data_IF_074429088038
#
_entry.id   IF_074429088038
#
_cell.length_a   1.000
_cell.length_b   1.000
_cell.length_c   1.000
_cell.angle_alpha   90.00
_cell.angle_beta   90.00
_cell.angle_gamma   90.00
#
_symmetry.space_group_name_H-M   'P 1'
#
loop_
_entity.id
_entity.type
_entity.pdbx_description
1 polymer ?
#
# COMPACT_ATOMS: atom_id res chain seq x y z
N UNK A 1 -7.14 -5.80 -8.19
CA UNK A 1 -6.63 -4.98 -6.53
C UNK A 1 -7.60 -4.25 -5.83
N UNK A 2 -7.52 -3.84 -4.92
CA UNK A 2 -8.88 -3.45 -4.16
C UNK A 2 -7.96 -2.38 -3.41
N UNK A 3 -8.37 -0.88 -2.97
CA UNK A 3 -7.59 0.23 -2.38
C UNK A 3 -8.82 0.31 -1.07
N UNK A 4 -8.31 -1.06 -0.21
CA UNK A 4 -9.19 -0.76 1.07
C UNK A 4 -8.87 0.34 2.29
N UNK A 5 -8.18 1.24 1.87
CA UNK A 5 -8.36 2.52 2.77
C UNK A 5 -7.32 3.81 2.16
N UNK A 6 -7.75 4.94 2.14
CA UNK A 6 -7.24 5.80 1.06
C UNK A 6 -6.39 6.89 1.96
N UNK A 7 -7.41 6.97 3.35
CA UNK A 7 -6.96 8.63 3.97
C UNK A 7 -5.32 7.84 4.64
N UNK A 8 -4.94 9.53 5.46
CA UNK A 8 -3.81 9.28 5.89
C UNK A 8 -4.30 9.51 7.62
N UNK A 9 -3.12 9.07 8.03
CA UNK A 9 -3.40 8.54 9.64
C UNK A 9 -4.18 8.81 10.83
N UNK A 10 -4.43 10.03 10.10
CA UNK A 10 -5.88 10.26 11.07
C UNK A 10 -7.28 9.17 10.53
N UNK A 11 -7.75 9.37 9.36
CA UNK A 11 -8.32 8.61 8.85
C UNK A 11 -9.76 9.63 8.77
N UNK A 12 -10.39 9.22 8.10
CA UNK A 12 -11.59 10.55 7.50
C UNK A 12 -13.40 9.78 7.84
N UNK A 13 -13.92 10.04 8.62
CA UNK A 13 -13.93 11.45 9.52
C UNK A 13 -12.63 11.44 10.25
N UNK A 14 -12.50 12.93 10.65
CA UNK A 14 -11.16 13.25 12.02
C UNK A 14 -12.16 13.36 13.15
N UNK A 15 -11.74 12.49 14.31
CA UNK A 15 -12.26 12.63 15.46
C UNK A 15 -12.49 14.26 16.15
N UNK A 16 -13.70 14.45 16.35
CA UNK A 16 -14.09 15.66 17.02
C UNK A 16 -14.16 16.75 15.95
N UNK A 17 -14.41 16.21 15.08
CA UNK A 17 -13.72 17.34 13.45
C UNK A 17 -15.11 17.65 12.71
N UNK A 18 -15.85 18.75 12.72
CA UNK A 18 -16.93 18.93 12.08
C UNK A 18 -16.69 19.86 10.52
N UNK A 19 -15.77 19.58 9.88
CA UNK A 19 -15.52 20.18 8.59
C UNK A 19 -16.49 19.96 7.66
N UNK A 20 -16.82 20.63 6.56
CA UNK A 20 -17.52 20.04 5.39
C UNK A 20 -17.34 18.47 4.81
N UNK A 21 -15.81 18.53 4.83
CA UNK A 21 -15.48 16.93 4.47
C UNK A 21 -15.51 15.95 5.47
N UNK A 22 -15.07 16.25 6.48
CA UNK A 22 -15.75 15.02 7.86
C UNK A 22 -17.31 14.64 7.66
N UNK A 23 -18.21 15.91 7.40
CA UNK A 23 -19.14 15.70 7.32
C UNK A 23 -20.19 15.33 6.42
N UNK A 24 -19.13 15.39 5.02
CA UNK A 24 -19.99 14.83 3.21
C UNK A 24 -20.67 13.89 3.91
N UNK A 25 -22.20 13.23 3.05
CA UNK A 25 -22.45 12.06 2.42
C UNK A 25 -22.00 11.58 1.34
N UNK A 26 -20.94 12.27 0.77
CA UNK A 26 -20.18 11.27 -0.26
C UNK A 26 -18.98 10.03 0.30
N UNK A 27 -19.51 9.01 -0.33
CA UNK A 27 -18.96 7.83 0.69
C UNK A 27 -17.52 8.02 0.07
N UNK A 28 -16.79 8.75 -1.19
CA UNK A 28 -15.35 9.05 -1.55
C UNK A 28 -14.58 9.43 -0.31
N UNK A 29 -15.49 10.51 0.61
CA UNK A 29 -14.53 11.35 1.21
C UNK A 29 -14.89 10.41 2.63
N UNK A 30 -14.94 9.39 3.04
CA UNK A 30 -14.81 8.68 3.98
C UNK A 30 -13.97 7.41 3.45
N UNK A 31 -12.27 8.03 4.58
CA UNK A 31 -11.56 7.51 4.52
C UNK A 31 -10.58 6.19 5.11
N UNK A 32 -10.38 4.90 5.46
CA UNK A 32 -9.66 4.76 6.24
C UNK A 32 -8.58 4.41 5.76
N UNK A 33 -7.44 4.69 6.81
CA UNK A 33 -5.81 4.26 6.82
C UNK A 33 -5.04 3.27 5.63
N UNK A 34 -4.55 4.00 4.85
CA UNK A 34 -3.89 3.74 3.54
C UNK A 34 -3.39 1.96 3.85
N UNK A 35 -4.14 1.31 2.92
CA UNK A 35 -3.83 -0.07 2.89
C UNK A 35 -4.34 -0.61 1.41
N UNK A 36 -3.83 -1.86 1.24
CA UNK A 36 -4.23 -2.53 -0.61
C UNK A 36 -4.30 -3.71 -0.43
N UNK A 37 -4.88 -3.92 -0.84
CA UNK A 37 -5.56 -5.29 -0.94
C UNK A 37 -5.22 -6.35 -2.65
N UNK A 38 -4.45 -6.91 -2.58
CA UNK A 38 -4.53 -7.81 -4.07
C UNK A 38 -5.13 -9.26 -4.02
N UNK A 39 -6.32 -9.62 -4.50
CA UNK A 39 -6.87 -10.55 -4.80
C UNK A 39 -6.31 -12.05 -5.25
N UNK A 40 -5.74 -11.61 -6.52
CA UNK A 40 -5.02 -12.36 -7.74
C UNK A 40 -4.07 -11.87 -8.25
N UNK A 41 -2.78 -12.64 -8.70
CA UNK A 41 -2.82 -13.97 -8.86
C UNK A 41 -2.44 -14.68 -7.64
N UNK A 42 -2.18 -13.47 -6.44
CA UNK A 42 -1.79 -13.94 -4.66
C UNK A 42 -2.92 -13.30 -3.93
N UNK A 43 -3.29 -13.75 -2.94
CA UNK A 43 -4.21 -13.15 -1.80
C UNK A 43 -3.14 -12.40 -0.87
N UNK A 44 -2.67 -11.14 -1.18
CA UNK A 44 -1.80 -10.23 -0.32
C UNK A 44 -2.22 -8.82 0.60
N UNK A 45 -1.86 -8.29 1.52
CA UNK A 45 -2.28 -7.34 1.95
C UNK A 45 -1.12 -6.35 1.83
N UNK A 46 -1.10 -5.16 2.12
CA UNK A 46 0.03 -3.89 1.93
C UNK A 46 -1.00 -3.01 3.02
N UNK A 47 -0.21 -3.35 4.10
CA UNK A 47 -0.06 -2.30 5.48
C UNK A 47 -1.72 -2.65 6.26
N UNK A 48 -1.44 -3.25 7.31
CA UNK A 48 -2.73 -3.69 8.53
C UNK A 48 -3.11 -2.75 9.63
N UNK A 49 -3.35 -1.56 9.09
CA UNK A 49 -3.50 -0.43 9.94
C UNK A 49 -4.92 -0.86 11.07
N UNK A 50 -5.11 0.37 12.24
CA UNK A 50 -6.09 0.13 12.61
C UNK A 50 -7.34 -0.55 12.23
N UNK A 51 -7.95 -0.31 11.56
CA UNK A 51 -9.39 -0.17 10.41
C UNK A 51 -8.96 -1.93 9.86
N UNK A 52 -8.26 -2.78 9.80
CA UNK A 52 -7.78 -3.79 8.93
C UNK A 52 -8.66 -4.96 8.90
N UNK A 53 -9.22 -4.77 10.29
CA UNK A 53 -10.76 -6.06 10.68
C UNK A 53 -11.66 -5.45 9.43
N UNK A 54 -12.19 -4.34 9.90
CA UNK A 54 -13.14 -3.68 9.05
C UNK A 54 -13.01 -3.69 7.52
N UNK A 55 -12.12 -3.41 6.97
CA UNK A 55 -11.36 -3.39 5.73
C UNK A 55 -11.11 -4.77 5.11
N UNK A 56 -10.96 -5.69 5.79
CA UNK A 56 -10.82 -7.15 5.65
C UNK A 56 -12.10 -7.81 5.37
N UNK A 57 -13.07 -7.32 5.80
CA UNK A 57 -14.75 -7.65 5.88
C UNK A 57 -15.56 -7.11 4.74
N UNK A 58 -15.02 -5.55 4.80
CA UNK A 58 -15.77 -4.76 3.05
C UNK A 58 -15.00 -5.64 2.28
N UNK A 59 -13.72 -6.09 2.00
CA UNK A 59 -13.36 -6.34 0.78
C UNK A 59 -13.48 -7.83 0.92
N UNK A 60 -14.25 -8.81 1.54
CA UNK A 60 -14.56 -10.15 1.98
C UNK A 60 -13.01 -10.89 1.71
N UNK A 61 -12.01 -10.82 2.21
CA UNK A 61 -10.75 -11.38 2.95
C UNK A 61 -11.05 -12.99 3.24
N UNK A 62 -11.17 -14.18 2.63
CA UNK A 62 -11.43 -14.98 3.07
C UNK A 62 -9.95 -15.57 3.65
N UNK A 63 -8.99 -15.59 2.87
CA UNK A 63 -7.31 -15.68 2.99
C UNK A 63 -6.27 -14.75 2.84
N UNK A 64 -5.11 -14.99 3.52
CA UNK A 64 -3.89 -14.53 3.06
C UNK A 64 -2.80 -14.90 2.66
N UNK A 65 -2.23 -14.79 1.94
CA UNK A 65 -0.78 -15.84 1.53
C UNK A 65 0.48 -15.05 2.21
N UNK A 66 0.44 -13.82 2.27
CA UNK A 66 1.15 -12.71 3.00
C UNK A 66 0.45 -10.95 2.98
N UNK A 67 1.47 -10.40 3.88
CA UNK A 67 1.16 -9.46 4.30
C UNK A 67 2.53 -8.31 4.08
N UNK A 68 2.90 -7.72 3.44
CA UNK A 68 3.58 -6.54 2.84
C UNK A 68 3.70 -5.40 4.15
N UNK A 69 4.18 -4.85 4.72
CA UNK A 69 4.59 -3.73 5.07
C UNK A 69 5.48 -2.47 4.63
N UNK A 70 4.88 -1.32 4.60
CA UNK A 70 5.59 -0.27 4.23
C UNK A 70 6.77 0.65 5.15
N UNK A 71 6.01 0.53 6.77
CA UNK A 71 7.06 0.62 7.56
C UNK A 71 5.82 0.93 8.96
N UNK A 72 6.81 1.19 10.01
CA UNK A 72 6.27 0.33 11.08
C UNK A 72 5.07 1.55 11.90
N UNK A 73 5.09 2.84 11.26
CA UNK A 73 4.26 3.80 12.14
C UNK A 73 2.85 2.78 12.24
N UNK A 74 2.09 3.34 13.25
CA UNK A 74 0.69 2.97 13.73
C UNK A 74 -0.05 2.53 13.13
N UNK A 75 -0.65 3.89 12.03
CA UNK A 75 -1.90 3.68 11.31
C UNK A 75 -1.60 2.81 9.95
N UNK A 76 -0.10 2.27 9.82
CA UNK A 76 0.13 1.01 9.19
C UNK A 76 0.20 -0.73 9.39
N UNK A 77 0.08 -0.68 10.94
CA UNK A 77 0.33 -1.38 11.94
C UNK A 77 -0.02 -2.34 12.33
N UNK A 78 -0.96 -1.45 13.29
CA UNK A 78 -1.74 -1.30 14.52
C UNK A 78 -2.62 -2.46 14.34
N UNK A 79 -3.29 -2.96 13.56
CA UNK A 79 -4.11 -4.15 12.91
C UNK A 79 -3.83 -5.44 12.86
N UNK A 80 -2.49 -5.92 13.40
CA UNK A 80 -1.44 -6.89 12.95
C UNK A 80 -2.55 -8.03 13.91
N UNK A 81 -3.15 -7.84 14.99
CA UNK A 81 -3.41 -8.93 15.54
C UNK A 81 -4.77 -9.92 15.14
N UNK A 82 -5.07 -8.98 14.17
CA UNK A 82 -6.26 -9.41 13.36
C UNK A 82 -5.73 -10.18 12.33
N UNK A 83 -4.76 -10.18 11.95
CA UNK A 83 -4.23 -11.44 11.40
C UNK A 83 -4.12 -13.06 11.68
N UNK A 84 -4.56 -12.75 12.86
CA UNK A 84 -4.16 -14.09 13.85
C UNK A 84 -5.44 -15.08 13.41
N UNK A 85 -6.73 -14.82 12.63
CA UNK A 85 -7.82 -15.40 11.98
C UNK A 85 -7.14 -16.09 10.47
N UNK A 86 -6.37 -14.81 9.88
CA UNK A 86 -5.82 -16.04 8.50
C UNK A 86 -4.25 -17.00 9.00
N UNK A 87 -3.54 -16.46 10.23
CA UNK A 87 -2.08 -17.69 10.41
C UNK A 87 -3.07 -18.88 10.84
N UNK A 88 -3.92 -19.30 11.88
CA UNK A 88 -4.62 -20.33 12.29
C UNK A 88 -5.11 -21.74 11.78
N UNK A 89 -5.71 -20.46 10.29
CA UNK A 89 -6.32 -21.69 9.28
C UNK A 89 -5.57 -21.80 8.15
N UNK A 90 -4.57 -21.83 7.77
CA UNK A 90 -3.64 -22.22 6.88
C UNK A 90 -2.88 -23.37 7.24
N UNK A 91 -3.66 -23.93 6.36
CA UNK A 91 -2.66 -25.78 6.06
C UNK A 91 -1.66 -25.13 4.86
N UNK A 92 -0.72 -25.16 5.19
CA UNK A 92 0.81 -24.89 4.32
C UNK A 92 0.69 -25.46 2.84
N UNK A 93 0.15 -24.43 1.62
CA UNK A 93 0.50 -25.14 0.33
C UNK A 93 1.75 -25.47 0.06
N UNK A 94 1.90 -26.51 -0.28
CA UNK A 94 3.13 -27.36 -0.30
C UNK A 94 3.86 -26.98 -1.77
N UNK A 95 3.28 -26.27 -2.62
CA UNK A 95 3.75 -25.48 -3.62
C UNK A 95 4.56 -24.38 -3.05
N UNK A 96 4.55 -23.80 -2.39
CA UNK A 96 4.87 -22.39 -1.63
C UNK A 96 6.45 -22.56 -1.58
N UNK A 97 7.36 -22.54 -2.31
CA UNK A 97 8.97 -22.42 -2.11
C UNK A 97 9.18 -20.96 -1.31
N UNK A 98 9.00 -20.62 -0.67
CA UNK A 98 9.51 -19.62 0.17
C UNK A 98 10.27 -20.47 1.67
N UNK A 99 11.21 -19.97 1.68
CA UNK A 99 12.46 -20.29 2.67
C UNK A 99 12.07 -19.70 3.63
N UNK A 100 10.66 -20.37 4.05
CA UNK A 100 10.54 -19.74 5.79
C UNK A 100 11.01 -21.63 6.51
N UNK A 101 12.22 -21.39 6.67
CA UNK A 101 12.88 -23.00 7.68
C UNK A 101 11.99 -23.49 8.51
N UNK A 102 10.55 -22.61 8.76
CA UNK A 102 9.65 -24.03 9.23
C UNK A 102 8.62 -23.68 8.72
N UNK A 103 8.49 -24.68 7.32
CA UNK A 103 6.74 -24.50 7.01
C UNK A 103 6.07 -24.87 8.11
N UNK A 104 4.75 -24.49 7.65
CA UNK A 104 3.41 -24.34 8.90
C UNK A 104 3.58 -23.16 9.92
N UNK A 105 4.39 -22.50 10.21
CA UNK A 105 4.77 -21.69 11.56
C UNK A 105 3.93 -20.24 11.71
N UNK A 106 3.50 -19.92 9.96
CA UNK A 106 2.37 -18.72 10.26
C UNK A 106 2.31 -17.76 8.86
N UNK A 107 2.17 -16.77 9.11
CA UNK A 107 1.75 -15.72 7.56
C UNK A 107 2.78 -14.91 7.57
N UNK A 108 3.37 -15.18 6.31
CA UNK A 108 4.61 -14.43 6.10
C UNK A 108 4.02 -12.81 5.80
N UNK A 109 4.85 -12.28 7.10
CA UNK A 109 5.12 -10.77 6.70
C UNK A 109 6.41 -10.25 6.19
N UNK A 110 6.30 -9.81 5.29
CA UNK A 110 7.54 -8.79 4.52
C UNK A 110 7.98 -7.33 4.84
N UNK A 111 8.88 -6.96 5.76
CA UNK A 111 9.42 -5.64 5.69
C UNK A 111 10.80 -5.48 5.53
N UNK A 112 11.22 -4.23 5.49
CA UNK A 112 12.90 -3.91 5.52
C UNK A 112 13.06 -3.97 6.88
N UNK A 113 14.01 -4.48 7.34
CA UNK A 113 14.66 -4.98 8.49
C UNK A 113 14.45 -3.89 9.54
N UNK A 114 14.70 -2.55 9.43
CA UNK A 114 14.01 -1.40 10.45
C UNK A 114 12.50 -1.99 10.60
N UNK A 115 11.95 -2.27 10.30
CA UNK A 115 10.22 -2.50 10.38
C UNK A 115 9.83 -3.68 11.04
N UNK A 116 11.17 -4.92 10.90
CA UNK A 116 10.72 -6.14 11.47
C UNK A 116 11.07 -5.72 12.79
N UNK A 117 12.64 -4.97 12.84
CA UNK A 117 12.70 -5.39 14.18
C UNK A 117 11.80 -3.86 15.42
N UNK A 118 11.06 -3.34 14.71
CA UNK A 118 10.40 -1.84 15.55
C UNK A 118 8.80 -3.08 16.03
N UNK A 119 8.25 -4.64 14.71
CA UNK A 119 7.32 -4.76 15.31
C UNK A 119 7.71 -6.09 16.26
N UNK A 120 8.92 -7.03 16.16
CA UNK A 120 9.60 -7.92 17.20
C UNK A 120 9.38 -7.07 18.94
N UNK A 121 9.57 -5.84 18.54
CA UNK A 121 10.57 -4.84 19.92
C UNK A 121 8.09 -4.48 20.68
N UNK A 122 7.70 -4.03 19.68
CA UNK A 122 6.15 -3.54 20.23
C UNK A 122 5.37 -4.30 20.24
N UNK A 123 5.31 -5.66 19.79
CA UNK A 123 4.48 -6.80 19.76
C UNK A 123 5.15 -7.78 20.09
N UNK A 124 6.13 -7.87 20.89
CA UNK A 124 7.03 -8.56 21.94
C UNK A 124 5.92 -10.21 22.00
N UNK A 125 4.51 -10.16 22.79
CA UNK A 125 3.48 -10.88 22.95
C UNK A 125 3.56 -12.19 22.13
N UNK A 126 3.58 -11.45 20.91
CA UNK A 126 2.83 -12.44 19.27
C UNK A 126 4.50 -13.05 19.13
N UNK A 127 5.90 -12.69 19.33
CA UNK A 127 7.13 -13.25 18.79
C UNK A 127 7.65 -14.18 20.39
N UNK A 128 7.29 -13.67 21.56
CA UNK A 128 7.95 -14.52 23.10
C UNK A 128 7.37 -15.88 23.01
N UNK A 129 8.20 -16.51 23.38
CA UNK A 129 8.07 -18.33 23.31
C UNK A 129 6.80 -18.62 24.54
N UNK A 130 7.51 -18.02 25.66
CA UNK A 130 6.55 -17.77 26.69
C UNK A 130 4.77 -17.36 26.50
N UNK A 131 3.88 -18.87 26.61
CA UNK A 131 2.97 -18.64 26.66
C UNK A 131 1.98 -18.36 27.94
N UNK A 132 1.43 -17.25 28.33
CA UNK A 132 0.89 -16.74 29.02
C UNK A 132 -1.08 -16.43 28.93
N UNK A 133 -1.29 -17.68 28.52
CA UNK A 133 -3.29 -17.32 28.43
C UNK A 133 -3.39 -17.40 26.77
N UNK A 134 -4.02 -17.83 26.79
CA UNK A 134 -4.62 -17.27 24.91
C UNK A 134 -4.09 -17.62 23.43
N UNK A 135 -4.93 -17.31 22.76
CA UNK A 135 -4.37 -17.88 21.52
C UNK A 135 -3.42 -16.13 20.56
N UNK A 136 -2.39 -16.23 20.19
CA UNK A 136 -1.46 -14.97 19.55
C UNK A 136 -1.01 -15.84 17.61
N UNK A 137 -1.26 -14.48 17.30
CA UNK A 137 -1.24 -14.71 16.07
C UNK A 137 0.11 -15.28 15.85
N UNK A 138 0.29 -16.32 14.64
CA UNK A 138 1.47 -17.30 14.14
C UNK A 138 1.93 -16.22 12.90
N UNK A 139 2.93 -15.77 12.99
CA UNK A 139 3.64 -14.82 12.08
C UNK A 139 5.21 -15.19 11.29
N UNK A 140 5.21 -15.07 10.59
CA UNK A 140 6.21 -15.62 9.82
C UNK A 140 7.60 -13.90 9.20
N UNK A 141 8.01 -13.56 10.36
CA UNK A 141 8.99 -12.11 9.89
C UNK A 141 9.81 -12.43 8.39
N UNK A 142 9.68 -11.87 7.30
CA UNK A 142 10.70 -12.04 6.19
C UNK A 142 11.20 -10.86 5.81
N UNK A 143 12.66 -10.22 6.47
CA UNK A 143 13.35 -8.96 6.39
C UNK A 143 13.87 -9.23 4.44
N UNK A 144 13.73 -8.01 4.06
CA UNK A 144 14.90 -8.00 2.74
C UNK A 144 15.73 -6.75 3.40
N UNK A 145 17.06 -6.71 3.26
CA UNK A 145 17.88 -6.12 3.19
C UNK A 145 18.05 -4.52 1.93
N UNK A 146 17.35 -3.47 2.04
CA UNK A 146 17.43 -2.46 1.47
C UNK A 146 17.92 -2.79 -0.32
N UNK A 147 18.48 -3.82 -0.79
CA UNK A 147 18.00 -4.15 -2.16
C UNK A 147 16.93 -4.73 -2.95
N UNK A 148 16.56 -3.53 -3.59
CA UNK A 148 15.56 -4.52 -4.77
C UNK A 148 15.38 -4.84 -5.30
N UNK A 149 15.57 -6.34 -4.68
CA UNK A 149 15.62 -7.81 -5.28
C UNK A 149 14.10 -8.38 -5.36
N UNK A 150 13.33 -8.98 -6.36
CA UNK A 150 12.33 -9.68 -6.38
C UNK A 150 12.38 -10.80 -5.68
N UNK A 151 11.00 -10.95 -5.16
CA UNK A 151 10.51 -11.99 -4.57
C UNK A 151 9.03 -12.81 -5.07
N UNK A 152 8.54 -13.56 -4.75
CA UNK A 152 7.55 -14.21 -5.01
C UNK A 152 6.27 -14.44 -4.00
N UNK A 153 5.17 -13.95 -4.21
CA UNK A 153 4.11 -15.05 -3.36
C UNK A 153 3.00 -15.62 -4.47
N UNK A 154 3.25 -16.79 -4.40
CA UNK A 154 2.76 -17.49 -5.49
C UNK A 154 3.13 -17.34 -6.84
N UNK A 155 2.39 -16.44 -7.41
CA UNK A 155 2.60 -16.22 -8.77
C UNK A 155 3.09 -14.29 -8.71
N UNK A 156 2.36 -13.82 -7.81
CA UNK A 156 2.96 -12.03 -7.76
C UNK A 156 4.25 -12.11 -7.67
N UNK A 157 5.10 -11.50 -8.75
CA UNK A 157 5.96 -10.92 -8.23
C UNK A 157 6.09 -9.62 -7.75
N UNK A 158 7.40 -9.14 -6.54
CA UNK A 158 6.97 -8.16 -6.04
C UNK A 158 8.22 -7.88 -5.90
N UNK A 159 8.36 -6.40 -6.27
CA UNK A 159 9.94 -5.59 -5.93
C UNK A 159 9.93 -4.99 -4.61
N UNK A 160 10.33 -4.51 -3.70
CA UNK A 160 10.35 -3.63 -2.40
C UNK A 160 10.93 -2.17 -3.26
N UNK A 161 10.31 -1.43 -3.35
CA UNK A 161 10.70 0.02 -3.87
C UNK A 161 11.33 0.60 -2.67
N UNK A 162 12.54 0.95 -2.16
CA UNK A 162 12.91 2.50 -1.22
C UNK A 162 12.41 3.60 -2.13
N UNK A 163 11.72 4.17 -0.45
CA UNK A 163 11.33 5.74 -0.86
C UNK A 163 11.23 5.91 0.52
N UNK A 164 11.44 7.66 0.76
CA UNK A 164 11.38 8.67 1.90
C UNK A 164 10.29 9.27 2.46
N UNK A 165 10.33 8.73 3.80
CA UNK A 165 9.36 9.84 4.51
C UNK A 165 10.18 10.63 5.42
N UNK A 166 10.20 11.63 5.17
CA UNK A 166 11.20 12.60 5.94
C UNK A 166 12.59 11.52 5.79
N UNK A 167 13.27 11.52 6.94
CA UNK A 167 14.39 10.84 7.27
C UNK A 167 13.87 9.49 7.33
N UNK A 168 13.50 9.05 7.11
CA UNK A 168 13.08 7.31 7.77
C UNK A 168 12.70 6.68 6.04
N UNK A 169 13.69 5.76 5.48
CA UNK A 169 13.49 5.25 4.50
C UNK A 169 12.36 4.20 4.90
N UNK A 170 11.53 4.05 4.02
CA UNK A 170 10.29 3.15 4.33
C UNK A 170 10.15 2.33 2.55
N UNK A 171 9.20 1.89 2.55
CA UNK A 171 9.02 0.22 1.30
C UNK A 171 8.34 0.72 0.68
N UNK A 172 7.89 1.07 -0.55
CA UNK A 172 6.95 1.18 -1.48
C UNK A 172 6.98 -0.52 -2.46
N UNK A 173 5.85 -0.86 -3.37
CA UNK A 173 6.19 -1.87 -3.89
C UNK A 173 6.01 -1.76 -5.14
N UNK A 174 6.67 -2.62 -6.14
CA UNK A 174 6.25 -3.08 -7.78
C UNK A 174 5.71 -4.36 -7.39
N UNK A 175 4.05 -4.68 -7.92
CA UNK A 175 3.53 -5.65 -7.83
C UNK A 175 3.27 -5.98 -9.56
N UNK A 176 3.43 -7.40 -9.88
CA UNK A 176 3.67 -7.22 -11.00
C UNK A 176 3.49 -8.61 -11.00
N UNK A 177 1.57 -9.25 -12.18
CA UNK A 177 1.62 -9.93 -12.86
C UNK A 177 1.97 -10.20 -14.04
N UNK A 178 2.99 -11.07 -14.45
CA UNK A 178 3.54 -12.50 -15.87
C UNK A 178 2.53 -13.08 -16.52
N UNK A 179 1.71 -12.81 -17.68
CA UNK A 179 0.97 -13.92 -17.46
C UNK A 179 1.33 -13.52 -19.46
N UNK A 180 1.32 -15.09 -19.94
CA UNK A 180 1.57 -14.98 -21.45
C UNK A 180 2.59 -14.41 -22.39
N UNK A 181 3.46 -14.37 -21.32
CA UNK A 181 4.87 -13.12 -21.66
C UNK A 181 4.75 -11.76 -21.38
N UNK A 182 3.69 -11.24 -20.91
CA UNK A 182 3.25 -9.86 -20.66
C UNK A 182 3.46 -9.58 -19.21
N UNK A 183 4.29 -8.72 -19.35
CA UNK A 183 4.53 -8.28 -17.87
C UNK A 183 2.95 -6.83 -17.71
N UNK A 184 2.80 -6.97 -16.33
CA UNK A 184 1.86 -5.83 -16.47
C UNK A 184 1.97 -5.96 -14.68
N UNK A 185 2.13 -4.72 -13.93
CA UNK A 185 2.83 -4.12 -13.00
C UNK A 185 1.72 -2.90 -12.55
N UNK A 186 1.45 -2.33 -11.08
CA UNK A 186 1.30 -1.86 -10.50
C UNK A 186 2.31 -1.15 -9.48
N UNK A 187 2.32 0.12 -9.43
CA UNK A 187 3.57 0.89 -8.01
C UNK A 187 2.62 1.43 -6.86
N UNK A 188 3.01 0.79 -6.03
CA UNK A 188 2.63 1.52 -4.59
C UNK A 188 3.43 2.47 -3.83
N UNK A 189 3.20 3.06 -3.81
CA UNK A 189 4.22 4.55 -3.30
C UNK A 189 3.53 5.42 -1.77
N UNK A 190 3.05 4.69 -1.11
CA UNK A 190 2.40 5.49 0.09
C UNK A 190 3.26 5.99 1.10
N UNK A 191 2.92 7.14 1.81
CA UNK A 191 3.92 7.28 2.75
C UNK A 191 5.03 7.98 2.27
N UNK A 192 5.41 8.55 1.56
CA UNK A 192 6.77 9.52 1.04
C UNK A 192 7.19 10.81 0.52
N UNK A 193 7.89 11.45 0.93
CA UNK A 193 8.05 13.02 0.21
C UNK A 193 9.15 13.06 -0.69
N UNK A 194 9.36 11.96 -0.79
CA UNK A 194 10.42 11.68 -1.94
C UNK A 194 11.15 10.43 -2.59
N UNK A 195 11.24 10.39 -3.92
CA UNK A 195 11.57 9.20 -4.53
C UNK A 195 12.78 9.15 -4.75
N UNK A 196 14.22 8.28 -4.27
CA UNK A 196 15.12 8.29 -5.35
C UNK A 196 14.81 7.90 -6.38
N UNK A 197 16.38 8.15 -7.58
CA UNK A 197 16.44 8.22 -8.60
C UNK A 197 16.76 6.68 -9.13
N UNK A 198 17.47 5.80 -7.90
CA UNK A 198 17.48 4.26 -7.98
C UNK A 198 15.60 3.92 -8.18
N UNK A 199 14.82 4.01 -7.53
CA UNK A 199 13.59 3.75 -7.37
C UNK A 199 13.01 3.80 -8.59
N UNK A 200 12.67 5.41 -9.11
CA UNK A 200 12.61 5.42 -10.68
C UNK A 200 13.14 4.34 -11.88
N UNK A 201 14.49 4.33 -11.59
CA UNK A 201 15.37 3.59 -12.63
C UNK A 201 14.59 2.13 -12.30
N UNK A 202 14.63 1.37 -11.37
CA UNK A 202 13.80 0.36 -11.07
C UNK A 202 12.38 -0.03 -11.66
N UNK A 203 11.56 1.22 -11.36
CA UNK A 203 10.45 0.87 -12.20
C UNK A 203 10.38 1.36 -13.55
N UNK A 204 11.23 1.75 -14.29
CA UNK A 204 11.24 1.77 -15.53
C UNK A 204 12.04 0.60 -16.18
N UNK A 205 12.84 -0.33 -15.37
CA UNK A 205 13.48 -1.68 -15.85
C UNK A 205 12.58 -2.71 -15.80
N UNK A 206 12.14 -2.82 -14.72
CA UNK A 206 11.43 -3.84 -14.12
C UNK A 206 9.59 -4.02 -14.40
N UNK A 207 8.95 -2.81 -14.76
CA UNK A 207 7.61 -2.59 -14.59
C UNK A 207 6.87 -3.24 -15.73
N UNK A 208 7.91 -3.23 -17.03
CA UNK A 208 6.73 -3.56 -17.88
C UNK A 208 5.83 -2.85 -18.67
N UNK A 209 4.46 -3.45 -19.19
CA UNK A 209 3.59 -2.19 -18.79
C UNK A 209 3.45 -1.90 -17.52
N UNK A 210 3.38 -0.58 -16.69
CA UNK A 210 3.19 -0.29 -15.73
C UNK A 210 1.81 0.58 -15.68
N UNK A 211 0.52 0.19 -15.85
CA UNK A 211 -0.87 -0.05 -15.42
C UNK A 211 -0.93 1.06 -14.50
N UNK A 212 -0.62 0.62 -12.99
CA UNK A 212 -1.13 2.24 -12.13
C UNK A 212 0.02 2.74 -11.27
N UNK A 213 -0.01 3.53 -10.95
CA UNK A 213 0.70 4.08 -9.69
C UNK A 213 -0.16 4.77 -9.05
N UNK A 214 0.18 4.50 -7.73
CA UNK A 214 -0.96 4.67 -6.29
C UNK A 214 0.78 5.23 -5.58
N UNK A 215 0.41 6.69 -5.25
CA UNK A 215 1.20 7.49 -4.58
C UNK A 215 0.78 8.52 -3.83
N UNK A 216 1.54 8.85 -2.75
CA UNK A 216 1.19 9.78 -1.73
C UNK A 216 0.76 10.91 -2.15
N UNK A 217 0.18 11.49 -1.64
CA UNK A 217 -0.71 12.91 -2.27
C UNK A 217 -1.82 13.29 -1.01
N UNK A 218 -0.97 13.95 0.09
CA UNK A 218 -1.42 14.92 1.31
C UNK A 218 -2.41 15.47 1.26
N UNK A 219 -2.09 16.40 0.43
CA UNK A 219 -3.21 17.87 0.03
C UNK A 219 -2.35 18.91 -0.91
N UNK A 220 -3.10 20.08 -0.75
CA UNK A 220 -2.16 20.77 -1.86
C UNK A 220 -1.06 21.67 -0.90
N UNK A 221 -0.77 22.02 -0.10
CA UNK A 221 0.26 22.40 0.73
C UNK A 221 0.92 21.32 1.27
N UNK A 222 2.47 22.15 0.56
CA UNK A 222 3.78 21.13 1.08
C UNK A 222 3.34 20.43 2.62
N UNK A 223 4.10 19.35 2.61
CA UNK A 223 4.49 18.83 3.74
C UNK A 223 5.76 18.39 3.89
N UNK A 224 6.81 18.33 5.06
CA UNK A 224 7.78 18.02 5.46
C UNK A 224 8.30 16.25 5.12
N UNK A 225 6.99 15.41 5.46
CA UNK A 225 7.15 13.96 5.02
C UNK A 225 6.00 13.54 3.99
N UNK A 226 5.35 14.22 3.28
CA UNK A 226 4.12 13.43 2.61
C UNK A 226 4.46 14.49 1.11
N UNK A 227 4.08 14.25 0.18
CA UNK A 227 3.69 14.79 -1.11
C UNK A 227 2.52 15.84 -1.11
N UNK A 228 2.65 16.75 -1.87
CA UNK A 228 1.36 17.78 -1.91
C UNK A 228 0.85 17.42 -3.14
N UNK A 229 -0.43 17.29 -3.58
CA UNK A 229 -0.71 16.84 -4.92
C UNK A 229 0.60 17.13 -6.11
N UNK A 230 0.83 18.51 -5.68
CA UNK A 230 1.26 18.86 -7.49
C UNK A 230 2.62 17.83 -7.14
N UNK A 231 3.42 18.04 -6.24
CA UNK A 231 4.44 16.80 -6.21
C UNK A 231 4.39 15.14 -6.36
N UNK A 232 3.59 14.84 -6.04
CA UNK A 232 2.84 13.64 -6.33
C UNK A 232 2.45 13.12 -7.64
N UNK A 233 1.76 14.52 -8.35
CA UNK A 233 1.99 14.71 -10.02
C UNK A 233 2.81 14.47 -10.52
N UNK A 234 4.12 15.36 -10.37
CA UNK A 234 5.36 15.55 -10.69
C UNK A 234 5.91 14.44 -10.45
N UNK A 235 5.82 13.82 -9.47
CA UNK A 235 6.43 12.19 -9.30
C UNK A 235 5.82 10.81 -10.32
N UNK A 236 4.15 11.08 -10.23
CA UNK A 236 3.61 10.38 -11.34
C UNK A 236 3.80 10.64 -13.22
N UNK A 237 4.07 11.87 -13.13
CA UNK A 237 4.57 12.37 -14.85
C UNK A 237 6.19 11.54 -14.89
N UNK A 238 6.87 11.69 -14.24
CA UNK A 238 7.35 11.47 -14.49
C UNK A 238 8.00 9.76 -14.40
N UNK A 239 7.09 8.77 -13.52
CA UNK A 239 7.11 7.09 -13.48
C UNK A 239 5.83 7.09 -14.35
N UNK A 240 5.26 7.52 -15.29
CA UNK A 240 4.62 7.15 -16.65
C UNK A 240 4.00 6.19 -16.59
N UNK A 241 3.15 5.88 -15.00
CA UNK A 241 1.79 4.72 -15.66
C UNK A 241 0.40 5.34 -16.42
N UNK A 242 -0.33 4.55 -16.94
CA UNK A 242 -1.18 4.18 -17.80
C UNK A 242 -2.55 5.29 -16.76
N UNK A 243 -2.31 4.97 -15.64
CA UNK A 243 -3.48 5.48 -14.31
C UNK A 243 -2.34 5.93 -13.75
N UNK A 244 -2.78 7.38 -12.54
CA UNK A 244 -2.42 7.88 -11.51
C UNK A 244 -3.11 8.14 -10.71
N UNK A 245 -3.11 7.39 -9.37
CA UNK A 245 -4.23 7.63 -8.01
C UNK A 245 -3.41 8.18 -6.61
N UNK A 246 -4.38 9.31 -6.20
CA UNK A 246 -3.66 10.12 -4.78
C UNK A 246 -3.75 9.36 -3.95
N UNK A 247 -3.25 8.98 -2.89
CA UNK A 247 -3.65 8.42 -1.70
C UNK A 247 -3.00 9.15 -0.28
N UNK A 248 -3.46 8.36 0.64
CA UNK A 248 -3.09 8.97 1.77
C UNK A 248 -3.79 10.60 2.32
N UNK A 249 -4.54 10.76 1.31
CA UNK A 249 -5.37 11.90 1.48
C UNK A 249 -5.71 12.57 2.78
N UNK A 250 -5.70 13.86 3.06
CA UNK A 250 -6.61 14.25 4.64
C UNK A 250 -7.59 15.12 4.10
N UNK A 251 -8.58 15.63 4.86
CA UNK A 251 -10.14 16.25 5.13
C UNK A 251 -9.96 17.54 4.34
N UNK A 252 -9.07 17.82 3.67
CA UNK A 252 -8.52 19.67 3.24
C UNK A 252 -9.50 19.90 2.72
N UNK A 253 -9.89 18.96 1.36
CA UNK A 253 -10.73 19.28 0.02
C UNK A 253 -11.65 17.89 0.02
N UNK A 254 -12.60 18.05 -0.83
CA UNK A 254 -13.30 16.74 -0.90
C UNK A 254 -12.97 16.21 -1.92
N UNK A 255 -13.13 14.92 -2.18
CA UNK A 255 -12.95 14.14 -3.27
C UNK A 255 -13.27 14.53 -4.21
N UNK A 256 -14.51 15.39 -4.80
CA UNK A 256 -14.42 16.31 -6.13
C UNK A 256 -13.79 16.94 -5.94
N UNK A 257 -13.45 17.82 -4.97
CA UNK A 257 -12.69 19.00 -5.64
C UNK A 257 -11.59 18.73 -5.62
N UNK A 258 -10.98 17.64 -5.29
CA UNK A 258 -9.56 17.29 -5.20
C UNK A 258 -9.17 16.67 -6.95
N UNK A 259 -10.27 16.28 -7.30
CA UNK A 259 -10.34 16.05 -9.05
C UNK A 259 -10.27 17.38 -9.69
N UNK A 260 -11.58 18.23 -9.04
CA UNK A 260 -10.91 19.83 -9.99
C UNK A 260 -9.90 20.05 -9.95
N UNK A 261 -9.50 20.15 -8.74
CA UNK A 261 -7.70 20.29 -8.56
C UNK A 261 -6.79 19.87 -9.96
N UNK A 262 -7.09 18.45 -9.86
CA UNK A 262 -6.00 18.09 -10.43
C UNK A 262 -6.43 18.32 -11.81
N UNK A 263 -7.30 18.36 -12.32
CA UNK A 263 -7.78 18.77 -13.92
C UNK A 263 -7.78 20.32 -14.52
N UNK A 264 -7.22 20.64 -13.41
CA UNK A 264 -7.30 22.32 -13.17
C UNK A 264 -5.49 22.55 -13.08
N UNK A 265 -5.00 21.60 -12.74
CA UNK A 265 -3.41 21.44 -13.11
C UNK A 265 -2.87 20.47 -14.01
N UNK A 266 -3.93 19.71 -14.50
CA UNK A 266 -2.94 18.64 -16.26
C UNK A 266 -2.24 18.85 -17.25
N UNK A 267 -2.72 20.14 -17.64
CA UNK A 267 -1.60 20.87 -18.70
C UNK A 267 -0.64 20.47 -18.15
N UNK A 268 -0.01 21.10 -17.16
CA UNK A 268 1.16 21.05 -16.93
C UNK A 268 2.43 19.40 -16.63
N UNK A 269 1.28 18.49 -16.92
CA UNK A 269 1.86 16.80 -16.80
C UNK A 269 1.45 16.82 -18.12
N UNK A 270 2.28 16.57 -19.43
CA UNK A 270 2.24 15.89 -20.56
C UNK A 270 1.73 14.25 -20.73
N UNK A 271 2.71 14.17 -20.02
CA UNK A 271 2.86 12.64 -19.76
C UNK A 271 1.11 11.98 -19.13
N UNK A 272 0.75 12.39 -18.50
CA UNK A 272 -0.20 12.05 -17.33
C UNK A 272 -1.65 12.84 -18.03
N UNK A 273 -1.47 14.21 -18.94
CA UNK A 273 -2.87 14.35 -20.11
C UNK A 273 -2.76 13.24 -20.98
N UNK A 274 -1.59 12.99 -21.80
CA UNK A 274 -1.59 11.72 -22.69
C UNK A 274 -2.43 10.30 -22.15
N UNK A 275 -2.31 10.18 -21.07
CA UNK A 275 -2.71 8.76 -20.65
C UNK A 275 -4.18 9.07 -20.50
N UNK A 276 -4.94 10.52 -19.68
CA UNK A 276 -5.97 10.47 -19.81
C UNK A 276 -6.66 10.77 -21.42
N UNK A 277 -6.03 11.26 -22.23
CA UNK A 277 -6.60 11.20 -23.69
C UNK A 277 -6.74 9.80 -24.23
N UNK A 278 -5.85 8.81 -23.76
CA UNK A 278 -6.08 7.81 -24.20
C UNK A 278 -6.87 6.46 -23.55
N UNK A 279 -7.68 6.93 -22.50
CA UNK A 279 -8.78 6.41 -21.67
C UNK A 279 -8.33 6.13 -20.62
N UNK A 280 -6.72 6.24 -19.67
CA UNK A 280 -6.64 6.54 -18.65
C UNK A 280 -7.30 7.30 -17.27
N UNK A 281 -6.77 7.28 -16.17
CA UNK A 281 -7.35 7.58 -15.08
C UNK A 281 -6.71 8.76 -14.54
N UNK A 282 -6.29 10.12 -14.10
CA UNK A 282 -5.41 10.77 -13.04
C UNK A 282 -6.54 11.37 -11.82
N UNK A 283 -5.92 10.63 -10.27
CA UNK A 283 -7.11 11.14 -9.39
C UNK A 283 -6.80 11.17 -8.69
N UNK A 284 -7.71 11.39 -7.46
CA UNK A 284 -7.67 10.96 -5.83
C UNK A 284 -8.40 9.57 -5.87
N UNK A 285 -7.88 8.49 -5.47
CA UNK A 285 -8.36 7.17 -5.03
C UNK A 285 -9.15 7.42 -3.90
N UNK A 286 -9.80 6.16 -3.95
CA UNK A 286 -11.38 6.44 -2.73
C UNK A 286 -11.21 4.69 -2.24
N UNK A 287 -11.68 4.39 -0.97
CA UNK A 287 -11.74 3.07 -0.23
C UNK A 287 -12.78 2.34 -1.04
N UNK A 288 -12.41 1.07 -1.34
CA UNK A 288 -13.05 0.60 -2.60
C UNK A 288 -12.98 0.18 -3.88
N UNK A 289 -11.64 1.23 -4.32
CA UNK A 289 -11.36 1.19 -5.88
C UNK A 289 -11.26 0.52 -5.94
N UNK A 290 -11.94 -0.92 -7.32
CA UNK A 290 -11.01 -1.53 -7.53
C UNK A 290 -9.95 -1.59 -9.31
N UNK A 291 -8.68 -2.38 -9.38
CA UNK A 291 -8.34 -1.64 -10.32
C UNK A 291 -7.10 -3.27 -10.51
N UNK A 292 -7.28 -3.29 -11.94
CA UNK A 292 -7.30 -4.44 -12.80
C UNK A 292 -5.86 -4.10 -13.64
N UNK A 293 -5.02 -4.95 -13.71
CA UNK A 293 -3.50 -5.07 -14.70
C UNK A 293 -3.63 -6.30 -15.48
#
# INVERSE_FOLDING_TARGET
MILMGTGTSHGIPVIGCDCAVCRSDDVRDKRLRCSLYVSEPASVVIDTGPEFRIQALRCGIKRLDAVLLTHSHADHLHGIDDLRVFSHTKSVDPSFNGDCETFGEGLPIYANSQTVNDIENRFDYVFNPVVEGGGKPKLCMKSFSGKSEPFYVGKLRIIPLPIMHGNLEVSGYLLTEEKDGCRKSAAYLTDCNFIPEETFRIIGEQAGQLVHVIIDGLRVEPHSTHFSFEQALEAAERIGAENAWLTHITHNMSHTDIQKYVDSVLDKFPVLKKSVSDGGSVGPAFDGLELSF
#
